data_IF_996270401246
#
_entry.id   IF_996270401246
#
_cell.length_a   1.000
_cell.length_b   1.000
_cell.length_c   1.000
_cell.angle_alpha   90.00
_cell.angle_beta   90.00
_cell.angle_gamma   90.00
#
_symmetry.space_group_name_H-M   'P 1'
#
loop_
_entity.id
_entity.type
_entity.pdbx_description
1 polymer ?
#
# COMPACT_ATOMS: atom_id res chain seq x y z
N UNK A 1 21.33 19.70 -18.00
CA UNK A 1 20.18 18.13 -18.94
C UNK A 1 20.63 16.75 -18.34
N UNK A 2 20.52 16.05 -17.71
CA UNK A 2 20.75 15.00 -17.14
C UNK A 2 20.00 13.63 -18.09
N UNK A 3 20.97 12.88 -18.09
CA UNK A 3 20.88 11.64 -19.03
C UNK A 3 21.11 10.34 -18.10
N UNK A 4 20.17 9.35 -18.27
CA UNK A 4 19.86 7.71 -17.45
C UNK A 4 19.83 6.58 -18.17
N UNK A 5 20.59 6.15 -18.20
CA UNK A 5 20.01 4.68 -18.92
C UNK A 5 19.51 3.43 -18.70
N UNK A 6 18.05 2.90 -18.67
CA UNK A 6 17.64 1.58 -17.65
C UNK A 6 16.72 0.74 -18.39
N UNK A 7 17.25 -0.33 -18.42
CA UNK A 7 16.75 -1.77 -19.05
C UNK A 7 16.01 -0.96 -20.09
N UNK A 8 17.64 -0.46 -21.49
CA UNK A 8 17.14 -0.20 -22.58
C UNK A 8 16.61 1.42 -22.85
N UNK A 9 15.70 1.84 -21.56
CA UNK A 9 14.98 3.30 -22.32
C UNK A 9 16.12 4.62 -21.82
N UNK A 10 16.00 5.43 -22.71
CA UNK A 10 16.80 6.89 -22.74
C UNK A 10 16.42 7.58 -21.36
N UNK A 11 16.18 8.16 -20.47
CA UNK A 11 15.46 8.95 -19.32
C UNK A 11 16.22 10.31 -19.35
N UNK A 12 15.86 11.20 -19.85
CA UNK A 12 15.99 12.41 -19.84
C UNK A 12 15.48 13.09 -18.57
N UNK A 13 16.28 14.39 -18.12
CA UNK A 13 15.53 15.21 -17.36
C UNK A 13 16.48 16.66 -17.36
N UNK A 14 15.59 17.52 -17.33
CA UNK A 14 15.87 19.14 -17.54
C UNK A 14 16.34 19.85 -16.47
N UNK A 15 15.98 18.96 -14.98
CA UNK A 15 16.24 19.98 -13.88
C UNK A 15 16.74 18.88 -13.07
N UNK A 16 16.88 17.99 -13.21
CA UNK A 16 17.13 16.70 -12.14
C UNK A 16 16.39 15.86 -11.37
N UNK A 17 15.13 17.15 -11.41
CA UNK A 17 13.82 16.95 -10.60
C UNK A 17 12.86 15.59 -11.14
N UNK A 18 12.31 16.14 -12.56
CA UNK A 18 11.23 15.70 -13.23
C UNK A 18 12.45 15.08 -13.96
N UNK A 19 12.16 13.57 -14.55
CA UNK A 19 12.72 12.64 -15.32
C UNK A 19 11.38 12.10 -16.50
N UNK A 20 12.12 12.26 -17.82
CA UNK A 20 11.22 11.48 -18.45
C UNK A 20 11.72 10.36 -19.42
N UNK A 21 11.12 9.15 -20.00
CA UNK A 21 11.34 8.62 -20.78
C UNK A 21 9.86 8.18 -21.50
N UNK A 22 10.47 7.64 -22.72
CA UNK A 22 9.84 7.68 -24.10
C UNK A 22 9.71 6.37 -23.94
N UNK A 23 8.63 5.48 -24.01
CA UNK A 23 7.90 4.05 -24.23
C UNK A 23 7.44 3.68 -25.37
N UNK A 24 7.61 3.69 -26.58
CA UNK A 24 7.17 3.33 -27.78
C UNK A 24 6.56 4.61 -28.47
N UNK A 25 4.92 4.77 -27.69
CA UNK A 25 4.29 6.26 -28.37
C UNK A 25 3.96 6.98 -27.62
N UNK A 26 4.33 6.98 -25.90
CA UNK A 26 4.07 7.67 -25.07
C UNK A 26 5.26 7.63 -24.46
N UNK A 27 5.05 9.46 -23.76
CA UNK A 27 6.59 10.30 -23.01
C UNK A 27 5.77 10.04 -21.53
N UNK A 28 6.49 8.92 -20.48
CA UNK A 28 5.90 9.49 -19.02
C UNK A 28 7.32 10.41 -18.91
N UNK A 29 6.28 11.19 -17.94
CA UNK A 29 7.07 11.89 -17.01
C UNK A 29 6.98 11.89 -15.54
N UNK A 30 7.77 11.96 -14.39
CA UNK A 30 7.47 11.73 -13.40
C UNK A 30 9.12 11.88 -12.32
N UNK A 31 9.17 11.19 -11.12
CA UNK A 31 10.08 11.34 -10.17
C UNK A 31 11.30 10.37 -11.05
N UNK A 32 12.44 9.82 -10.48
CA UNK A 32 13.18 9.13 -10.92
C UNK A 32 12.82 8.00 -10.86
N UNK A 33 12.39 7.51 -9.44
CA UNK A 33 11.99 6.14 -8.84
C UNK A 33 10.77 5.80 -9.44
N UNK A 34 9.55 6.85 -9.76
CA UNK A 34 8.36 6.13 -10.55
C UNK A 34 8.34 6.14 -12.19
N UNK A 35 9.37 6.54 -12.48
CA UNK A 35 9.81 6.43 -14.27
C UNK A 35 10.34 4.88 -14.26
N UNK A 36 11.59 4.69 -13.92
CA UNK A 36 12.09 3.33 -13.57
C UNK A 36 11.12 2.04 -12.57
N UNK A 37 10.22 2.51 -12.33
CA UNK A 37 9.03 1.51 -11.30
C UNK A 37 8.13 1.52 -12.94
N UNK A 38 7.30 2.46 -13.82
CA UNK A 38 7.09 2.35 -14.85
C UNK A 38 7.90 1.21 -16.13
N UNK A 39 9.18 1.59 -16.12
CA UNK A 39 9.78 0.62 -17.58
C UNK A 39 10.02 -0.72 -16.50
N UNK A 40 9.98 -0.65 -15.33
CA UNK A 40 10.09 -2.57 -15.21
C UNK A 40 8.76 -3.24 -15.04
N UNK A 41 8.05 -2.50 -15.32
CA UNK A 41 6.45 -2.93 -15.01
C UNK A 41 6.20 -2.96 -16.42
N UNK A 42 6.84 -2.21 -17.63
CA UNK A 42 6.10 -2.45 -19.12
C UNK A 42 7.13 -3.96 -19.05
N UNK A 43 8.20 -3.74 -19.05
CA UNK A 43 9.25 -4.85 -19.24
C UNK A 43 8.85 -6.43 -18.49
N UNK A 44 8.00 -5.73 -17.62
CA UNK A 44 7.30 -7.46 -17.20
C UNK A 44 6.23 -7.88 -17.87
N UNK A 45 4.92 -6.69 -17.81
CA UNK A 45 3.59 -7.00 -18.61
C UNK A 45 3.15 -6.58 -19.64
N UNK A 46 4.09 -6.06 -20.36
CA UNK A 46 3.79 -5.33 -21.70
C UNK A 46 2.71 -4.00 -21.66
N UNK A 47 2.44 -3.75 -20.34
CA UNK A 47 1.46 -2.46 -19.98
C UNK A 47 2.44 -1.53 -19.76
N UNK A 48 1.41 -0.47 -20.25
CA UNK A 48 2.31 0.90 -20.35
C UNK A 48 1.21 1.99 -19.23
N UNK A 49 1.84 2.35 -18.22
CA UNK A 49 1.35 2.40 -17.04
C UNK A 49 1.60 4.02 -17.17
N UNK A 50 0.99 5.15 -16.70
CA UNK A 50 1.55 6.62 -16.37
C UNK A 50 2.28 6.55 -15.22
N UNK A 51 3.46 7.15 -15.14
CA UNK A 51 3.99 7.88 -13.56
C UNK A 51 3.49 8.44 -12.63
N UNK A 52 2.21 8.87 -13.29
CA UNK A 52 1.72 9.70 -12.30
C UNK A 52 0.35 8.53 -11.62
N UNK A 53 -0.06 7.96 -12.31
CA UNK A 53 -0.83 6.45 -12.41
C UNK A 53 0.21 5.82 -10.98
N UNK A 54 1.20 5.85 -11.38
CA UNK A 54 2.24 4.75 -10.06
C UNK A 54 2.00 5.98 -8.63
N UNK A 55 2.35 6.91 -9.27
CA UNK A 55 1.90 8.24 -8.33
C UNK A 55 0.94 7.97 -7.20
N UNK A 56 -0.35 7.67 -8.14
CA UNK A 56 -1.79 7.68 -7.71
C UNK A 56 -2.04 6.16 -6.83
N UNK A 57 -1.36 5.24 -7.66
CA UNK A 57 -1.21 3.62 -7.16
C UNK A 57 -0.04 3.35 -5.60
N UNK A 58 0.87 4.24 -5.58
CA UNK A 58 1.36 4.54 -4.80
C UNK A 58 0.82 4.96 -3.34
N UNK A 59 -0.14 6.01 -3.51
CA UNK A 59 -0.68 6.72 -2.42
C UNK A 59 -2.28 5.68 -2.60
N UNK A 60 -2.18 4.16 -3.28
CA UNK A 60 -3.64 3.30 -3.27
C UNK A 60 -2.89 2.01 -2.75
N UNK A 61 -1.09 1.76 -2.80
CA UNK A 61 -0.75 0.49 -2.36
C UNK A 61 -0.46 0.40 -1.04
N UNK A 62 -0.99 1.28 -0.03
CA UNK A 62 -0.62 1.64 0.78
C UNK A 62 -2.37 2.47 1.53
N UNK A 63 -3.27 2.02 1.23
CA UNK A 63 -3.90 2.47 2.47
C UNK A 63 -3.25 1.59 3.45
N UNK A 64 -2.86 1.71 4.40
CA UNK A 64 -1.84 2.01 5.39
C UNK A 64 -2.78 0.73 5.90
N UNK A 65 -2.08 -0.82 6.01
CA UNK A 65 -2.86 -1.73 6.72
C UNK A 65 -2.67 -1.42 8.17
N UNK A 66 -4.00 -0.75 8.71
CA UNK A 66 -4.09 -0.38 9.80
C UNK A 66 -3.86 -1.47 10.72
N UNK A 67 -3.06 -1.68 11.15
CA UNK A 67 -2.35 -2.83 12.51
C UNK A 67 -2.27 -1.93 13.52
N UNK A 68 -3.25 -2.47 14.84
CA UNK A 68 -3.68 -1.41 16.08
C UNK A 68 -3.83 -2.72 16.96
N UNK A 69 -2.99 -2.66 18.05
CA UNK A 69 -2.45 -3.42 19.39
C UNK A 69 -3.45 -3.09 20.61
N UNK A 70 -4.49 -4.15 20.98
CA UNK A 70 -5.44 -4.00 21.82
C UNK A 70 -5.45 -4.78 22.65
N UNK A 71 -5.39 -4.64 24.19
CA UNK A 71 -4.85 -5.56 24.95
C UNK A 71 -4.31 -6.67 24.56
N UNK A 72 -3.88 -6.64 24.13
CA UNK A 72 -2.75 -7.87 23.63
C UNK A 72 -2.99 -8.55 22.52
N UNK A 73 -3.85 -8.22 21.93
CA UNK A 73 -4.79 -8.63 20.20
C UNK A 73 -4.31 -7.80 19.33
N UNK A 74 -4.00 -8.64 18.26
CA UNK A 74 -3.70 -7.26 17.14
C UNK A 74 -5.10 -7.58 16.12
N UNK A 75 -5.43 -6.36 15.86
CA UNK A 75 -6.77 -5.73 15.46
C UNK A 75 -5.58 -5.53 13.84
N UNK A 76 -6.16 -6.11 12.83
CA UNK A 76 -5.46 -5.78 11.21
C UNK A 76 -6.78 -5.20 10.52
N UNK A 77 -6.13 -4.08 9.55
CA UNK A 77 -7.30 -4.10 8.68
C UNK A 77 -6.73 -3.26 7.30
N UNK A 78 -6.49 -4.31 6.29
CA UNK A 78 -5.94 -4.73 5.08
C UNK A 78 -7.06 -3.32 4.13
N UNK A 79 -7.74 -3.01 4.20
CA UNK A 79 -8.63 -2.25 3.41
C UNK A 79 -8.77 -0.64 3.71
N UNK A 80 -8.65 -0.29 5.04
CA UNK A 80 -8.90 0.98 5.78
C UNK A 80 -10.44 1.57 5.86
N UNK A 81 -11.52 -0.14 5.51
CA UNK A 81 -12.99 0.48 5.44
C UNK A 81 -12.84 0.56 7.49
N UNK A 82 -14.15 1.09 7.63
CA UNK A 82 -14.37 0.85 9.06
C UNK A 82 -14.87 -0.77 9.42
N UNK A 83 -15.46 -1.15 8.38
CA UNK A 83 -16.17 -2.54 8.81
C UNK A 83 -15.17 -3.70 8.46
N UNK A 84 -14.42 -3.25 8.35
CA UNK A 84 -13.21 -4.24 7.94
C UNK A 84 -12.00 -5.11 8.56
N UNK A 85 -11.94 -4.70 10.06
CA UNK A 85 -11.18 -5.08 10.58
C UNK A 85 -11.07 -6.47 10.94
N UNK A 86 -10.29 -6.90 11.35
CA UNK A 86 -10.14 -8.38 11.96
C UNK A 86 -8.96 -8.74 13.08
N UNK A 87 -9.26 -9.78 13.88
CA UNK A 87 -8.26 -10.21 14.81
C UNK A 87 -8.39 -11.40 15.10
N UNK A 88 -7.10 -11.60 15.56
CA UNK A 88 -7.26 -13.11 15.96
C UNK A 88 -7.48 -13.38 17.57
N UNK A 89 -8.29 -13.96 18.31
CA UNK A 89 -8.98 -13.94 19.63
C UNK A 89 -9.13 -15.36 19.97
N UNK A 90 -8.55 -15.88 21.16
CA UNK A 90 -8.55 -17.28 21.66
C UNK A 90 -8.89 -18.41 20.29
N UNK A 91 -7.77 -18.03 19.76
CA UNK A 91 -7.38 -18.97 18.23
C UNK A 91 -8.76 -18.78 17.18
N UNK A 92 -9.65 -18.12 17.06
CA UNK A 92 -10.58 -17.65 16.13
C UNK A 92 -10.15 -16.33 15.61
N UNK A 93 -10.52 -16.32 14.23
CA UNK A 93 -10.62 -15.04 13.78
C UNK A 93 -12.25 -14.31 13.45
N UNK A 94 -11.88 -13.45 14.10
CA UNK A 94 -13.11 -12.42 14.54
C UNK A 94 -12.89 -11.09 13.39
N UNK A 95 -13.94 -11.26 12.06
CA UNK A 95 -14.55 -9.55 11.53
C UNK A 95 -15.35 -8.91 11.82
N UNK A 96 -15.15 -7.80 11.82
CA UNK A 96 -16.02 -6.70 11.90
C UNK A 96 -15.63 -5.21 12.20
N UNK A 97 -16.86 -4.62 12.54
CA UNK A 97 -16.29 -2.85 13.05
C UNK A 97 -15.07 -3.26 14.44
N UNK A 98 -14.11 -1.70 13.84
CA UNK A 98 -13.43 -1.86 15.06
C UNK A 98 -13.75 -2.23 16.71
N UNK A 99 -15.07 -0.92 16.75
CA UNK A 99 -15.56 -0.80 17.86
C UNK A 99 -16.24 -2.21 18.48
N UNK A 100 -16.71 -3.24 17.69
CA UNK A 100 -17.43 -4.50 17.95
C UNK A 100 -16.21 -5.38 18.16
N UNK A 101 -15.34 -5.66 17.92
CA UNK A 101 -13.83 -6.29 18.05
C UNK A 101 -13.68 -6.12 19.18
N UNK A 102 -13.38 -4.49 19.78
CA UNK A 102 -12.83 -3.72 21.29
C UNK A 102 -13.82 -4.28 22.33
N UNK A 103 -15.31 -3.83 21.99
CA UNK A 103 -16.35 -4.86 22.99
C UNK A 103 -16.31 -6.33 23.25
N UNK A 104 -15.88 -7.08 21.95
CA UNK A 104 -15.91 -8.15 22.47
C UNK A 104 -14.79 -9.02 23.34
N UNK A 105 -13.28 -8.06 22.97
CA UNK A 105 -12.46 -8.55 23.47
C UNK A 105 -12.55 -7.49 25.11
N UNK A 106 -13.34 -6.69 25.20
CA UNK A 106 -13.08 -5.92 26.63
C UNK A 106 -14.26 -7.02 27.28
N UNK A 107 -15.06 -7.59 27.00
CA UNK A 107 -16.25 -8.30 27.55
C UNK A 107 -15.96 -9.65 27.76
N UNK A 108 -14.72 -10.47 26.89
CA UNK A 108 -14.02 -11.31 27.32
C UNK A 108 -13.24 -11.67 28.44
N UNK A 109 -12.70 -9.78 28.32
CA UNK A 109 -11.42 -9.92 29.77
C UNK A 109 -12.03 -9.87 31.28
N UNK A 110 -13.37 -8.88 30.89
CA UNK A 110 -14.31 -8.73 32.17
C UNK A 110 -14.62 -10.09 33.09
N UNK A 111 -15.33 -11.01 31.63
CA UNK A 111 -15.51 -12.81 32.12
C UNK A 111 -14.52 -13.33 32.77
N UNK A 112 -13.43 -13.15 32.14
CA UNK A 112 -12.28 -13.46 32.56
C UNK A 112 -11.65 -13.34 33.77
N UNK A 113 -11.73 -11.76 33.83
CA UNK A 113 -11.47 -11.59 35.47
C UNK A 113 -12.35 -12.19 36.08
N UNK A 114 -13.60 -12.33 36.63
CA UNK A 114 -14.57 -12.61 37.30
C UNK A 114 -14.77 -13.71 37.11
N UNK A 115 -14.10 -15.07 36.92
CA UNK A 115 -13.71 -16.40 37.05
C UNK A 115 -12.59 -17.00 37.29
N UNK A 116 -11.29 -15.97 38.06
CA UNK A 116 -9.90 -16.11 38.62
C UNK A 116 -10.21 -15.10 40.63
#
# INVERSE_FOLDING_TARGET
>A
MANSMHRGFTLQSSNGQVWQVKIKNRVLSGSLASVKKSIDWWCETASLIDPKEFASLEAKAVAAGTEENYNGFQLKNDTGAPNAWYCFFNGRLIKGGKLAIQKHIDAHLAAAAKKG
#
